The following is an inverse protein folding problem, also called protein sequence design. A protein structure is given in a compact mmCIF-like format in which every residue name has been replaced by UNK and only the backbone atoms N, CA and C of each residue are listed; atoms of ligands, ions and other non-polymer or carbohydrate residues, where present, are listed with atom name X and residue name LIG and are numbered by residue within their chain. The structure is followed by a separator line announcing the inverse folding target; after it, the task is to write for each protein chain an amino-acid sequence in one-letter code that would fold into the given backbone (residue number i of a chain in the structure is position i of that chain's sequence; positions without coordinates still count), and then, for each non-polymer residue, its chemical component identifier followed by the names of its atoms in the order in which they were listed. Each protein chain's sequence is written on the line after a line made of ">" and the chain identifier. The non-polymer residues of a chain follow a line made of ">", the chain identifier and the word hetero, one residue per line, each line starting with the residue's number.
data_IF_469135068905
#
_entry.id   IF_469135068905
#
_cell.length_a   1.000
_cell.length_b   1.000
_cell.length_c   1.000
_cell.angle_alpha   90.00
_cell.angle_beta   90.00
_cell.angle_gamma   90.00
#
_symmetry.space_group_name_H-M   'P 1'
#
loop_
_entity.id
_entity.type
_entity.pdbx_description
1 polymer ?
#
# COMPACT_ATOMS: atom_id res chain seq x y z
N UNK A 1 5.29 -11.41 -29.44
CA UNK A 1 3.93 -10.01 -29.97
C UNK A 1 4.29 -9.30 -30.94
N UNK A 2 4.27 -8.32 -31.47
CA UNK A 2 4.21 -7.23 -32.11
C UNK A 2 3.89 -5.77 -30.94
N UNK A 3 5.03 -5.03 -31.05
CA UNK A 3 5.11 -3.82 -30.47
C UNK A 3 4.30 -2.93 -31.05
N UNK A 4 3.44 -2.36 -30.15
CA UNK A 4 2.77 -0.83 -30.76
C UNK A 4 3.47 0.08 -30.31
N UNK A 5 4.04 1.20 -31.21
CA UNK A 5 4.58 2.55 -31.00
C UNK A 5 3.88 3.64 -30.95
N UNK A 6 3.45 4.60 -30.18
CA UNK A 6 3.39 5.33 -30.82
C UNK A 6 3.89 7.02 -29.55
N UNK A 7 3.60 8.80 -30.54
CA UNK A 7 5.05 9.28 -30.63
C UNK A 7 3.96 10.36 -30.33
N UNK A 8 4.79 11.44 -29.88
CA UNK A 8 4.20 13.11 -29.52
C UNK A 8 2.91 12.81 -28.56
N UNK A 9 2.12 13.70 -29.49
CA UNK A 9 0.79 14.73 -28.65
C UNK A 9 0.15 13.31 -28.17
N UNK A 10 0.00 12.34 -29.30
CA UNK A 10 -1.30 11.17 -29.69
C UNK A 10 -0.40 10.12 -28.42
N UNK A 11 0.56 9.58 -27.95
CA UNK A 11 0.94 9.21 -27.23
C UNK A 11 1.10 9.44 -25.39
N UNK A 12 0.90 10.96 -25.20
CA UNK A 12 0.51 11.62 -24.16
C UNK A 12 -0.53 11.29 -23.49
N UNK A 13 -1.20 11.81 -24.64
CA UNK A 13 -3.02 12.15 -24.41
C UNK A 13 -3.74 11.00 -23.47
N UNK A 14 -2.85 9.51 -24.55
CA UNK A 14 -3.13 8.36 -23.92
C UNK A 14 -2.92 7.98 -22.85
N UNK A 15 -1.38 8.15 -22.46
CA UNK A 15 -0.79 8.10 -21.13
C UNK A 15 -1.99 9.15 -20.05
N UNK A 16 -2.41 10.03 -20.53
CA UNK A 16 -3.05 10.66 -19.49
C UNK A 16 -4.23 10.22 -19.31
N UNK A 17 -5.12 9.89 -20.20
CA UNK A 17 -6.55 9.18 -20.21
C UNK A 17 -6.44 7.70 -19.33
N UNK A 18 -5.59 7.14 -19.32
CA UNK A 18 -5.31 6.37 -18.61
C UNK A 18 -4.82 6.66 -16.72
N UNK A 19 -4.30 7.44 -16.54
CA UNK A 19 -4.29 8.01 -15.22
C UNK A 19 -5.76 8.73 -14.94
N UNK A 20 -6.44 9.13 -15.95
CA UNK A 20 -7.16 10.12 -15.50
C UNK A 20 -8.35 9.02 -14.89
N UNK A 21 -8.51 7.89 -15.66
CA UNK A 21 -9.28 6.74 -15.44
C UNK A 21 -9.22 6.56 -14.25
N UNK A 22 -8.33 5.58 -14.10
CA UNK A 22 -7.76 5.32 -12.29
C UNK A 22 -7.88 6.23 -11.34
N UNK A 23 -7.36 7.50 -11.83
CA UNK A 23 -7.52 8.33 -10.44
C UNK A 23 -8.75 8.53 -10.20
N UNK A 24 -9.75 8.90 -11.35
CA UNK A 24 -11.05 9.05 -11.05
C UNK A 24 -11.52 8.01 -10.43
N UNK A 25 -11.53 7.00 -10.71
CA UNK A 25 -11.88 5.65 -9.88
C UNK A 25 -11.67 5.21 -8.45
N UNK A 26 -10.28 5.78 -8.06
CA UNK A 26 -9.84 5.69 -6.60
C UNK A 26 -10.14 7.05 -5.69
N UNK A 27 -10.30 8.16 -6.54
CA UNK A 27 -10.89 9.49 -5.77
C UNK A 27 -11.63 9.40 -5.11
N UNK A 28 -12.49 8.96 -5.86
CA UNK A 28 -13.84 8.74 -5.15
C UNK A 28 -14.11 8.30 -3.41
N UNK A 29 -12.76 7.78 -3.00
CA UNK A 29 -13.22 7.07 -1.66
C UNK A 29 -12.48 8.32 -0.92
N UNK A 30 -11.81 9.32 -1.23
CA UNK A 30 -11.36 10.52 -0.65
C UNK A 30 -12.05 11.35 0.51
N UNK A 31 -11.99 11.47 1.52
CA UNK A 31 -12.51 12.20 2.46
C UNK A 31 -13.64 11.87 3.04
N UNK A 32 -14.43 13.10 3.99
CA UNK A 32 -15.66 12.76 4.77
C UNK A 32 -16.71 11.90 3.56
N UNK A 33 -16.74 12.46 2.73
CA UNK A 33 -17.77 12.50 1.38
C UNK A 33 -17.30 10.79 0.82
N UNK A 34 -16.18 10.91 1.09
CA UNK A 34 -15.96 9.62 0.57
C UNK A 34 -17.08 7.95 0.16
N UNK A 35 -17.29 7.35 -0.95
CA UNK A 35 -17.95 6.56 -1.03
C UNK A 35 -17.09 5.08 -1.34
N UNK A 36 -17.72 3.93 -0.96
CA UNK A 36 -17.22 2.53 -1.62
C UNK A 36 -16.55 2.25 -3.01
N UNK A 37 -16.47 1.53 -3.44
CA UNK A 37 -16.45 0.94 -4.51
C UNK A 37 -16.40 0.05 -4.81
N UNK A 38 -17.15 -0.72 -5.76
CA UNK A 38 -17.76 -1.90 -5.95
C UNK A 38 -16.54 -2.28 -7.15
N UNK A 39 -16.02 -3.66 -6.58
CA UNK A 39 -15.40 -4.61 -7.51
C UNK A 39 -15.27 -5.60 -8.10
N UNK A 40 -16.09 -5.79 -9.52
CA UNK A 40 -16.31 -7.05 -10.12
C UNK A 40 -14.90 -7.81 -10.36
N UNK A 41 -14.66 -8.92 -9.75
CA UNK A 41 -13.24 -9.61 -9.82
C UNK A 41 -13.25 -10.98 -11.10
N UNK A 42 -14.60 -11.20 -11.30
CA UNK A 42 -15.29 -11.70 -12.61
C UNK A 42 -15.15 -13.48 -11.88
N UNK A 43 -14.73 -13.40 -10.79
CA UNK A 43 -14.98 -15.32 -10.15
C UNK A 43 -15.21 -14.77 -8.81
N UNK A 44 -16.51 -15.38 -8.26
CA UNK A 44 -16.65 -15.05 -6.83
C UNK A 44 -17.85 -13.78 -6.62
N UNK A 45 -17.60 -13.56 -5.24
CA UNK A 45 -18.76 -12.21 -5.04
C UNK A 45 -17.72 -11.00 -4.89
N UNK A 46 -18.43 -10.10 -5.62
CA UNK A 46 -18.25 -8.62 -5.95
C UNK A 46 -17.37 -8.19 -4.31
N UNK A 47 -16.26 -7.51 -4.90
CA UNK A 47 -15.87 -6.74 -3.20
C UNK A 47 -16.10 -5.17 -3.36
N UNK A 48 -16.32 -5.08 -2.36
CA UNK A 48 -16.50 -3.49 -1.69
C UNK A 48 -15.59 -2.93 -0.88
N UNK A 49 -14.80 -1.78 -1.49
CA UNK A 49 -13.97 -1.53 -0.67
C UNK A 49 -13.82 0.20 -1.02
N UNK A 50 -12.80 0.97 -0.17
CA UNK A 50 -12.80 2.38 0.28
C UNK A 50 -11.65 2.38 -0.12
N UNK A 51 -10.42 1.40 0.62
CA UNK A 51 -9.15 1.31 -0.05
C UNK A 51 -8.67 1.63 -1.33
N UNK A 52 -7.57 2.35 -1.27
CA UNK A 52 -7.20 3.55 -2.76
C UNK A 52 -6.41 2.23 -3.04
N UNK A 53 -5.77 1.59 -2.41
CA UNK A 53 -4.42 0.64 -3.24
C UNK A 53 -5.32 -0.48 -3.60
N UNK A 54 -5.99 -1.11 -3.20
CA UNK A 54 -7.06 -2.05 -3.44
C UNK A 54 -7.65 -1.73 -4.72
N UNK A 55 -8.23 -0.47 -4.74
CA UNK A 55 -8.95 -0.16 -6.15
C UNK A 55 -7.93 -0.26 -7.62
N UNK A 56 -7.23 0.54 -6.81
CA UNK A 56 -5.84 0.44 -8.05
C UNK A 56 -5.40 -0.90 -8.62
N UNK A 57 -4.97 -1.80 -7.67
CA UNK A 57 -4.50 -2.79 -8.50
C UNK A 57 -5.76 -3.44 -8.94
N UNK A 58 -7.06 -3.66 -8.96
CA UNK A 58 -7.97 -4.29 -9.32
C UNK A 58 -8.09 -3.46 -11.27
N UNK A 59 -7.71 -2.41 -11.01
CA UNK A 59 -8.01 -1.71 -12.50
C UNK A 59 -7.42 -2.45 -13.50
N UNK A 60 -7.82 -2.81 -14.76
CA UNK A 60 -6.62 -3.26 -15.88
C UNK A 60 -7.65 -2.43 -16.96
N UNK A 61 -7.09 -1.81 -17.69
CA UNK A 61 -7.80 -1.08 -19.34
C UNK A 61 -7.78 -1.50 -20.59
N UNK A 62 -8.75 -1.83 -21.11
CA UNK A 62 -8.67 -2.43 -22.22
C UNK A 62 -7.60 -2.03 -23.68
N UNK A 63 -7.91 -0.50 -23.56
CA UNK A 63 -6.23 -0.01 -24.18
C UNK A 63 -5.29 0.23 -23.64
N UNK A 64 -4.05 -0.62 -24.19
CA UNK A 64 -2.82 -1.12 -23.72
C UNK A 64 -1.77 0.32 -23.39
N UNK A 65 -2.16 1.25 -24.15
CA UNK A 65 -1.62 2.06 -24.09
C UNK A 65 -1.67 3.12 -22.90
N UNK A 66 -3.16 3.05 -22.70
CA UNK A 66 -3.95 3.96 -21.41
C UNK A 66 -4.17 2.95 -20.47
N UNK A 67 -3.90 1.45 -20.40
CA UNK A 67 -3.45 0.88 -19.21
C UNK A 67 -2.02 1.17 -19.00
N UNK A 68 -0.91 1.69 -19.59
CA UNK A 68 0.15 1.54 -19.10
C UNK A 68 0.24 3.12 -18.68
N UNK A 69 -0.61 4.14 -18.56
CA UNK A 69 -0.41 5.41 -17.78
C UNK A 69 -1.43 4.85 -16.93
N UNK A 70 -2.20 4.05 -16.24
CA UNK A 70 -2.88 3.65 -15.39
C UNK A 70 -1.66 2.65 -14.50
N UNK A 71 -0.83 1.89 -15.12
CA UNK A 71 0.26 1.61 -14.41
C UNK A 71 0.92 2.10 -13.51
N UNK A 72 1.50 3.28 -14.29
CA UNK A 72 2.40 4.20 -13.46
C UNK A 72 1.65 4.48 -12.36
N UNK A 73 0.92 5.39 -12.48
CA UNK A 73 0.10 6.00 -10.81
C UNK A 73 -0.20 5.11 -10.02
N UNK A 74 -0.67 3.28 -10.74
CA UNK A 74 -0.96 2.26 -9.79
C UNK A 74 0.55 2.04 -9.02
N UNK A 75 1.63 2.16 -9.39
CA UNK A 75 2.90 2.40 -8.96
C UNK A 75 3.20 3.44 -7.49
N UNK A 76 2.45 4.85 -7.88
CA UNK A 76 2.81 5.70 -6.88
C UNK A 76 1.39 4.93 -6.11
N UNK A 77 0.18 4.27 -5.74
CA UNK A 77 -0.36 3.78 -4.54
C UNK A 77 0.92 2.79 -3.72
N UNK A 78 0.85 1.35 -4.86
CA UNK A 78 1.68 0.87 -4.39
C UNK A 78 2.92 0.82 -3.49
N UNK A 79 3.73 1.89 -3.88
CA UNK A 79 4.82 2.23 -3.04
C UNK A 79 4.14 3.29 -1.75
N UNK A 80 3.45 3.38 -1.74
CA UNK A 80 2.62 4.32 -0.54
C UNK A 80 2.37 3.79 0.70
N UNK A 81 1.77 2.38 -0.30
CA UNK A 81 1.32 1.46 0.86
C UNK A 81 2.28 0.62 1.52
N UNK A 82 3.56 0.27 1.21
CA UNK A 82 4.39 -0.32 0.89
C UNK A 82 5.60 0.37 2.01
N UNK A 83 5.50 1.65 2.43
CA UNK A 83 6.16 2.67 3.09
C UNK A 83 5.08 2.81 4.38
N UNK A 84 4.06 3.51 3.76
CA UNK A 84 3.27 3.77 4.97
C UNK A 84 1.97 3.36 5.36
N UNK A 85 1.40 2.74 4.71
CA UNK A 85 0.12 1.87 4.85
C UNK A 85 -1.23 2.20 4.67
N UNK A 86 -0.79 3.60 4.57
CA UNK A 86 -1.98 4.82 4.40
C UNK A 86 -1.72 5.76 3.20
N UNK A 87 -2.59 6.83 3.18
CA UNK A 87 -2.05 7.69 2.05
C UNK A 87 -2.37 7.63 0.38
N UNK A 88 -2.53 6.10 0.09
CA UNK A 88 -2.75 5.40 -1.66
C UNK A 88 -3.81 6.38 -2.00
N UNK A 89 -5.03 6.79 -1.70
CA UNK A 89 -5.66 7.57 -2.05
C UNK A 89 -5.23 9.28 -2.42
N UNK A 90 -4.29 9.46 -1.67
CA UNK A 90 -3.77 10.92 -1.90
C UNK A 90 -2.48 10.98 -2.85
N UNK A 91 -2.28 9.74 -2.64
CA UNK A 91 -0.80 9.74 -3.39
C UNK A 91 -1.54 10.11 -4.94
N UNK A 92 -2.46 9.39 -5.37
CA UNK A 92 -3.27 8.92 -6.96
C UNK A 92 -3.36 9.95 -7.33
N UNK A 93 -3.99 10.99 -6.36
CA UNK A 93 -4.76 12.21 -6.74
C UNK A 93 -3.69 13.36 -6.99
N UNK A 94 -2.84 13.16 -5.87
CA UNK A 94 -1.51 13.87 -6.13
C UNK A 94 -0.86 13.61 -7.37
N UNK A 95 -0.58 12.91 -7.55
CA UNK A 95 0.29 12.16 -8.83
C UNK A 95 -0.32 12.60 -10.71
N UNK A 96 -1.77 12.16 -10.29
CA UNK A 96 -2.77 12.76 -11.39
C UNK A 96 -2.74 14.19 -11.05
N UNK A 97 -2.85 15.16 -10.41
CA UNK A 97 -2.70 16.86 -10.55
C UNK A 97 -1.23 17.18 -11.35
N UNK A 98 -0.22 16.64 -10.77
CA UNK A 98 1.33 16.77 -10.71
C UNK A 98 1.31 16.72 -12.92
N UNK A 99 0.72 15.40 -13.08
CA UNK A 99 0.68 14.52 -14.11
C UNK A 99 -0.19 15.87 -15.21
N UNK A 100 -1.24 16.30 -14.90
CA UNK A 100 -1.92 16.35 -15.77
C UNK A 100 -1.51 18.32 -15.74
N UNK A 101 -1.12 18.87 -14.72
CA UNK A 101 -0.44 20.26 -14.91
C UNK A 101 0.93 20.16 -15.17
N UNK A 102 1.55 18.80 -15.49
CA UNK A 102 3.28 19.24 -16.16
C UNK A 102 2.84 18.73 -17.81
N UNK A 103 2.00 17.95 -18.04
CA UNK A 103 1.31 17.57 -19.36
C UNK A 103 1.13 19.49 -20.17
N UNK A 104 0.00 20.02 -19.52
CA UNK A 104 -0.58 21.51 -20.03
C UNK A 104 0.95 22.43 -19.78
N UNK A 105 1.72 22.23 -19.59
CA UNK A 105 2.95 22.91 -19.40
C UNK A 105 4.28 22.90 -20.44
N UNK A 106 3.94 21.11 -20.75
CA UNK A 106 4.99 20.67 -22.19
C UNK A 106 4.15 20.26 -23.14
N UNK A 107 2.82 20.68 -23.41
CA UNK A 107 2.12 21.23 -24.83
C UNK A 107 2.37 22.71 -24.65
N UNK A 108 2.35 23.30 -23.56
CA UNK A 108 2.29 25.18 -24.44
C UNK A 108 3.54 24.87 -24.69
N UNK A 109 4.97 24.29 -24.80
CA UNK A 109 6.05 24.36 -25.27
C UNK A 109 6.97 24.60 -23.93
N UNK A 110 6.97 24.15 -22.56
CA UNK A 110 7.72 24.14 -21.61
C UNK A 110 8.59 22.92 -21.68
N UNK A 111 9.85 23.00 -21.62
CA UNK A 111 11.50 21.87 -21.69
C UNK A 111 10.71 21.28 -20.51
N UNK A 112 10.67 19.58 -20.78
CA UNK A 112 10.40 18.65 -19.30
C UNK A 112 11.26 18.43 -18.91
N UNK A 113 12.52 18.88 -19.15
CA UNK A 113 13.92 18.94 -18.41
C UNK A 113 13.88 19.96 -17.40
N UNK A 114 13.71 20.99 -18.05
CA UNK A 114 13.61 22.65 -16.88
C UNK A 114 12.26 22.09 -15.92
N UNK A 115 11.39 21.65 -16.69
CA UNK A 115 9.71 21.04 -15.42
C UNK A 115 10.12 20.01 -14.53
N UNK A 116 10.90 18.69 -14.84
CA UNK A 116 11.57 18.01 -14.23
C UNK A 116 12.49 18.59 -12.71
N UNK A 117 13.30 19.49 -12.95
CA UNK A 117 13.93 19.95 -12.12
C UNK A 117 13.36 21.16 -11.19
N UNK A 118 12.32 21.56 -11.59
CA UNK A 118 11.71 22.69 -10.79
C UNK A 118 10.33 21.56 -9.72
N UNK A 119 9.81 20.47 -10.23
CA UNK A 119 9.28 19.86 -9.63
C UNK A 119 9.99 18.91 -8.40
N UNK A 120 10.83 18.73 -8.93
CA UNK A 120 12.37 18.03 -7.96
C UNK A 120 13.03 19.11 -6.51
N UNK A 121 12.52 19.79 -6.89
CA UNK A 121 13.28 21.46 -5.72
C UNK A 121 11.69 21.70 -5.40
N UNK A 122 10.13 21.69 -5.62
CA UNK A 122 9.25 21.60 -5.13
C UNK A 122 9.32 20.59 -4.03
N UNK A 123 9.48 19.44 -4.42
CA UNK A 123 9.33 17.93 -3.70
C UNK A 123 10.09 18.32 -2.53
N UNK A 124 10.93 18.41 -2.78
CA UNK A 124 12.60 18.74 -1.52
C UNK A 124 11.72 19.69 -0.47
N UNK A 125 11.39 21.16 -1.31
CA UNK A 125 10.84 21.76 0.05
C UNK A 125 9.36 21.30 0.95
N UNK A 126 8.23 20.52 0.08
CA UNK A 126 7.22 20.59 0.66
C UNK A 126 7.66 19.03 1.25
N UNK A 127 8.54 18.18 1.59
CA UNK A 127 9.08 17.23 1.90
C UNK A 127 9.53 18.11 3.24
N UNK A 128 10.41 19.31 3.40
CA UNK A 128 11.37 19.61 4.44
C UNK A 128 9.92 20.58 5.19
N UNK A 129 8.96 21.12 4.72
CA UNK A 129 7.72 21.29 5.18
C UNK A 129 7.03 20.29 6.21
N UNK A 130 6.28 19.51 5.24
CA UNK A 130 5.99 18.33 5.81
C UNK A 130 6.54 17.81 7.44
N UNK A 131 7.94 17.17 7.42
CA UNK A 131 8.46 17.32 8.49
C UNK A 131 8.69 18.09 9.52
N UNK A 132 8.12 19.34 9.18
CA UNK A 132 8.18 20.67 10.62
C UNK A 132 6.83 20.45 11.01
N UNK A 133 6.30 20.43 10.12
CA UNK A 133 4.41 20.27 10.68
C UNK A 133 3.85 18.95 11.23
N UNK A 134 4.25 18.08 11.24
CA UNK A 134 4.47 16.52 11.56
C UNK A 134 4.35 16.24 12.87
N UNK A 135 3.65 15.89 13.66
CA UNK A 135 3.31 15.78 15.09
C UNK A 135 3.65 14.21 15.13
N UNK A 136 4.99 13.24 16.30
CA UNK A 136 4.70 12.72 16.55
C UNK A 136 3.85 12.19 17.23
N UNK A 137 3.60 10.54 17.42
CA UNK A 137 2.35 9.61 17.40
C UNK A 137 2.97 8.97 19.11
N UNK A 138 2.55 9.53 20.12
CA UNK A 138 3.41 8.87 21.71
C UNK A 138 2.51 8.30 22.24
N UNK A 139 1.06 9.08 22.70
CA UNK A 139 0.30 8.35 23.63
C UNK A 139 -0.77 7.26 23.48
N UNK A 140 -1.61 6.46 24.18
CA UNK A 140 -2.31 5.85 23.63
C UNK A 140 -3.49 6.75 22.83
N UNK A 141 -3.91 7.84 23.57
CA UNK A 141 -5.61 8.59 22.66
C UNK A 141 -5.09 8.79 20.87
N UNK A 142 -3.45 8.99 21.10
CA UNK A 142 -3.61 9.36 19.92
C UNK A 142 -3.41 8.69 18.71
N UNK A 143 -2.62 6.90 19.24
CA UNK A 143 -2.63 6.10 18.65
C UNK A 143 -3.74 5.17 18.56
N UNK A 144 -4.71 5.04 19.63
CA UNK A 144 -6.23 5.18 19.21
C UNK A 144 -6.86 5.58 17.87
N UNK A 145 -6.56 7.36 17.78
CA UNK A 145 -7.54 7.75 16.41
C UNK A 145 -6.68 8.03 15.44
N UNK A 146 -5.73 7.36 15.51
CA UNK A 146 -4.79 6.94 14.13
C UNK A 146 -5.22 5.44 13.83
N UNK A 147 -5.58 4.76 13.99
CA UNK A 147 -5.71 3.04 14.15
C UNK A 147 -7.84 3.79 14.07
N UNK A 148 -8.50 4.00 14.51
CA UNK A 148 -9.66 4.42 14.39
C UNK A 148 -10.01 5.14 12.86
N UNK A 149 -9.36 6.10 12.53
CA UNK A 149 -9.09 6.93 11.02
C UNK A 149 -8.90 5.95 10.04
N UNK A 150 -7.92 5.28 10.39
CA UNK A 150 -7.44 3.24 9.60
C UNK A 150 -9.17 2.95 9.06
N UNK A 151 -9.20 2.26 10.38
CA UNK A 151 -9.99 1.28 10.30
C UNK A 151 -11.88 1.56 10.29
N UNK A 152 -11.64 2.71 10.40
CA UNK A 152 -13.27 3.86 10.38
C UNK A 152 -14.17 3.08 11.60
N UNK A 153 -13.65 2.43 12.24
CA UNK A 153 -14.60 1.91 13.88
C UNK A 153 -13.35 2.32 15.20
N UNK A 154 -13.83 2.75 15.89
CA UNK A 154 -13.52 2.90 17.18
C UNK A 154 -12.89 2.31 17.93
N UNK A 155 -14.03 0.82 18.17
CA UNK A 155 -13.44 -0.17 18.81
C UNK A 155 -12.51 -0.77 18.33
N UNK A 156 -12.35 -1.00 16.92
CA UNK A 156 -10.86 -1.44 16.44
C UNK A 156 -9.58 -0.34 16.84
N UNK A 157 -10.03 0.64 16.44
CA UNK A 157 -9.02 1.73 16.90
C UNK A 157 -8.51 1.49 18.25
N UNK A 158 -9.50 1.10 19.18
CA UNK A 158 -9.38 1.04 20.98
C UNK A 158 -8.40 -0.12 21.27
N UNK A 159 -9.22 -1.41 20.47
CA UNK A 159 -8.27 -2.47 20.95
C UNK A 159 -6.60 -2.75 20.31
N UNK A 160 -6.55 -1.64 18.75
CA UNK A 160 -5.08 -1.84 18.38
C UNK A 160 -4.26 -1.06 19.59
N UNK A 161 -4.74 0.14 19.79
CA UNK A 161 -3.51 1.25 20.70
C UNK A 161 -3.81 0.03 22.21
N UNK A 162 -4.04 -0.93 22.76
CA UNK A 162 -3.99 -1.24 23.94
C UNK A 162 -3.27 -2.51 23.87
N UNK A 163 -3.27 -3.13 22.52
CA UNK A 163 -2.22 -4.11 21.93
C UNK A 163 -0.58 -3.64 21.84
N UNK A 164 -1.03 -2.54 21.25
CA UNK A 164 0.98 -1.53 21.40
C UNK A 164 1.37 -1.52 22.53
N UNK A 165 0.19 -1.05 23.31
CA UNK A 165 0.66 -0.43 24.60
C UNK A 165 1.35 -2.00 25.71
N UNK A 166 0.65 -3.37 25.09
CA UNK A 166 1.13 -4.15 25.61
C UNK A 166 2.26 -4.94 25.32
N UNK A 167 2.66 -4.81 24.08
CA UNK A 167 3.57 -5.19 23.58
C UNK A 167 4.71 -4.71 22.75
N UNK A 168 4.26 -3.25 22.71
CA UNK A 168 5.22 -2.25 23.00
C UNK A 168 5.41 -1.90 21.36
N UNK A 169 5.82 -0.56 20.89
CA UNK A 169 6.15 0.20 19.65
C UNK A 169 6.84 -0.96 18.51
N UNK A 170 7.79 -1.66 19.07
CA UNK A 170 8.50 -2.41 18.25
C UNK A 170 7.94 -3.69 17.99
N UNK A 171 6.39 -4.36 18.74
CA UNK A 171 5.87 -5.42 18.60
C UNK A 171 5.29 -5.57 16.98
N UNK A 172 4.94 -6.11 16.23
CA UNK A 172 4.16 -6.97 15.30
C UNK A 172 2.91 -6.96 15.64
N UNK A 173 2.11 -6.71 15.06
CA UNK A 173 0.58 -6.63 14.98
C UNK A 173 0.57 -7.06 13.41
N UNK A 174 -0.64 -8.24 13.60
CA UNK A 174 -1.15 -8.93 12.50
C UNK A 174 -3.09 -8.38 12.43
N UNK A 175 -3.06 -8.82 11.37
CA UNK A 175 -4.69 -8.58 11.18
C UNK A 175 -5.24 -9.67 10.68
N UNK A 176 -5.75 -10.36 11.06
CA UNK A 176 -6.61 -11.77 10.39
C UNK A 176 -7.99 -11.89 10.86
N UNK A 177 -8.63 -12.68 9.11
CA UNK A 177 -10.26 -12.92 9.72
C UNK A 177 -10.52 -13.81 11.03
N UNK A 178 -11.19 -13.59 11.84
CA UNK A 178 -11.39 -14.14 12.81
C UNK A 178 -12.81 -15.21 12.49
N UNK A 179 -12.73 -16.66 12.78
CA UNK A 179 -14.09 -17.81 12.62
C UNK A 179 -15.05 -17.52 13.50
N UNK A 180 -14.82 -17.11 14.38
CA UNK A 180 -16.04 -16.30 15.72
C UNK A 180 -16.63 -15.35 14.97
N UNK A 181 -17.77 -14.94 15.92
CA UNK A 181 -18.13 -13.88 15.79
C UNK A 181 -17.55 -13.06 17.00
N UNK A 182 -17.13 -11.19 16.75
CA UNK A 182 -16.58 -10.38 17.03
C UNK A 182 -15.58 -10.25 17.37
N UNK A 183 -14.94 -9.26 17.68
CA UNK A 183 -13.10 -9.55 17.41
C UNK A 183 -12.81 -9.50 19.41
N UNK A 184 -11.53 -10.32 18.44
CA UNK A 184 -11.05 -11.03 19.51
C UNK A 184 -9.50 -10.37 19.59
N UNK A 185 -8.64 -10.58 20.60
CA UNK A 185 -6.80 -10.52 20.57
C UNK A 185 -6.15 -11.10 21.45
N UNK A 186 -4.98 -11.78 20.22
CA UNK A 186 -4.28 -12.64 21.04
C UNK A 186 -2.77 -12.15 20.92
N UNK A 187 -2.11 -12.26 21.99
CA UNK A 187 -0.49 -11.81 22.16
C UNK A 187 -0.05 -13.20 22.59
N UNK A 188 0.82 -13.37 21.44
CA UNK A 188 1.84 -14.11 21.45
C UNK A 188 3.38 -13.65 22.01
N UNK A 189 3.96 -14.40 23.22
CA UNK A 189 5.71 -14.24 23.33
C UNK A 189 6.73 -14.05 22.83
N UNK A 190 7.34 -13.53 21.36
CA UNK A 190 8.20 -14.19 20.51
C UNK A 190 7.97 -13.50 19.19
N UNK A 191 8.21 -13.40 18.40
CA UNK A 191 8.06 -13.47 16.58
C UNK A 191 7.15 -14.73 16.28
N UNK A 192 6.27 -13.65 15.60
CA UNK A 192 5.69 -15.06 14.56
C UNK A 192 5.55 -14.65 13.46
N UNK A 193 5.68 -15.23 12.20
CA UNK A 193 5.80 -15.25 10.41
C UNK A 193 4.94 -16.25 10.06
N UNK A 194 4.56 -15.43 8.71
CA UNK A 194 3.94 -16.27 7.99
C UNK A 194 4.41 -17.15 7.25
N UNK A 195 5.70 -17.43 7.67
CA UNK A 195 6.25 -18.73 6.32
C UNK A 195 7.34 -19.63 8.02
N UNK A 196 6.44 -20.86 7.77
CA UNK A 196 7.19 -21.58 8.53
C UNK A 196 8.20 -22.69 7.77
N UNK A 197 8.49 -24.16 8.05
CA UNK A 197 9.55 -24.64 7.56
C UNK A 197 10.02 -24.70 6.32
N UNK A 198 11.14 -24.91 5.84
CA UNK A 198 11.54 -24.95 4.35
C UNK A 198 11.02 -25.74 3.59
N UNK A 199 11.35 -26.82 4.20
CA UNK A 199 10.50 -28.62 3.66
C UNK A 199 9.61 -29.21 4.81
N UNK A 200 8.86 -30.07 3.90
CA UNK A 200 8.02 -30.95 4.99
C UNK A 200 8.26 -32.11 5.88
N UNK A 201 9.77 -32.15 5.39
CA UNK A 201 11.00 -33.13 6.26
C UNK A 201 11.51 -32.45 7.32
N UNK A 202 11.65 -31.27 7.40
CA UNK A 202 12.12 -31.04 8.85
C UNK A 202 10.72 -30.97 9.67
N UNK A 203 9.20 -31.45 9.90
CA UNK A 203 8.50 -31.49 10.80
C UNK A 203 9.53 -32.31 11.70
N UNK A 204 8.78 -32.25 13.35
CA UNK A 204 9.53 -32.84 14.47
C UNK A 204 8.54 -33.87 14.84
N UNK A 205 6.89 -33.15 14.46
CA UNK A 205 6.00 -33.93 14.76
C UNK A 205 5.15 -33.66 13.54
N UNK A 206 4.80 -35.13 13.35
CA UNK A 206 3.73 -36.00 11.79
C UNK A 206 2.60 -35.71 12.05
N UNK A 207 2.09 -35.92 13.20
CA UNK A 207 0.32 -35.85 13.43
C UNK A 207 0.20 -34.08 13.41
N UNK A 208 0.64 -33.45 13.62
CA UNK A 208 0.52 -32.25 14.04
C UNK A 208 0.95 -31.34 12.81
N UNK A 209 1.93 -31.99 12.26
CA UNK A 209 2.61 -31.38 10.90
C UNK A 209 3.87 -29.83 11.63
N UNK A 210 3.99 -30.00 12.89
CA UNK A 210 4.96 -29.46 13.22
C UNK A 210 6.56 -29.59 13.07
N UNK A 211 7.21 -28.53 13.35
CA UNK A 211 8.22 -28.44 13.57
C UNK A 211 8.95 -27.81 14.82
N UNK A 212 9.22 -28.39 16.23
CA UNK A 212 9.57 -27.90 17.28
C UNK A 212 10.50 -27.69 17.77
N UNK A 213 11.74 -26.97 18.08
CA UNK A 213 12.93 -26.94 18.27
C UNK A 213 12.98 -26.45 19.97
N UNK A 214 13.30 -27.09 20.68
CA UNK A 214 13.62 -26.75 22.28
C UNK A 214 14.93 -25.96 22.38
N UNK A 215 15.13 -25.37 22.99
CA UNK A 215 16.27 -24.12 22.99
C UNK A 215 17.12 -23.93 21.75
N UNK A 216 16.87 -23.59 20.78
CA UNK A 216 17.56 -23.90 19.48
C UNK A 216 18.78 -22.36 19.39
N UNK A 217 20.02 -22.83 19.23
CA UNK A 217 20.37 -21.72 18.62
C UNK A 217 19.88 -20.67 17.19
N UNK A 218 19.53 -19.50 17.26
CA UNK A 218 19.35 -18.75 15.98
C UNK A 218 20.53 -18.52 15.55
N UNK A 219 20.39 -18.34 13.80
CA UNK A 219 20.86 -17.78 12.93
C UNK A 219 20.35 -16.45 12.09
N UNK A 220 20.54 -15.42 11.88
CA UNK A 220 19.97 -14.29 11.50
C UNK A 220 20.74 -14.37 10.32
N UNK A 221 20.52 -14.39 8.74
CA UNK A 221 21.07 -13.89 7.98
C UNK A 221 20.42 -13.55 6.31
N UNK A 222 20.95 -12.56 5.85
CA UNK A 222 20.68 -12.75 4.28
C UNK A 222 20.98 -13.06 3.38
N UNK A 223 22.20 -14.26 3.89
CA UNK A 223 22.80 -15.02 2.66
C UNK A 223 22.50 -16.82 2.72
N UNK A 224 22.16 -17.00 1.44
CA UNK A 224 22.00 -18.11 0.77
C UNK A 224 22.94 -19.58 1.94
N UNK A 225 22.36 -19.86 2.58
CA UNK A 225 23.53 -21.00 3.14
C UNK A 225 22.79 -22.54 2.45
N UNK A 226 24.00 -22.91 1.88
CA UNK A 226 23.45 -24.14 0.89
C UNK A 226 24.27 -24.73 0.76
N UNK A 227 25.47 -24.71 1.32
CA UNK A 227 26.63 -25.73 1.86
C UNK A 227 26.83 -26.16 3.72
N UNK A 228 27.24 -27.23 4.09
CA UNK A 228 27.43 -27.38 5.67
C UNK A 228 28.75 -27.67 5.72
N UNK A 229 29.53 -26.76 4.98
CA UNK A 229 30.99 -27.14 4.90
C UNK A 229 31.53 -25.21 5.92
#
# INVERSE_FOLDING_TARGET
>A
MAKQILFDEKARQSLKKGVDKLAKAVSITLGPKGSNVILDRGFGSPVVTNDGVTIAKEIELADKIENLGAEVIKEAAEKTNDVAGDGTTTAVVLAQAIISAGLKNVAAGANPLSLKKGIDKAKTAVIEELKNISQSVNNHEEVANVATISSQDPEIGEMIASIIDEVGKDGVITVEESKTVGLSKEIVKGLQFDRGYVSPYLVTNTEKMEAVLEDPYIIITDQKISNIH
#
